data_IF_609878072646
#
_entry.id   IF_609878072646
#
_cell.length_a   1.000
_cell.length_b   1.000
_cell.length_c   1.000
_cell.angle_alpha   90.00
_cell.angle_beta   90.00
_cell.angle_gamma   90.00
#
_symmetry.space_group_name_H-M   'P 1'
#
loop_
_entity.id
_entity.type
_entity.pdbx_description
1 polymer ?
#
# COMPACT_ATOMS: atom_id res chain seq x y z
N UNK A 1 -33.60 61.49 -5.06
CA UNK A 1 -32.90 61.94 -3.95
C UNK A 1 -31.89 61.16 -3.20
N UNK A 2 -30.69 61.65 -3.86
CA UNK A 2 -29.60 60.58 -3.00
C UNK A 2 -29.64 61.46 -1.25
N UNK A 3 -29.09 61.20 -0.48
CA UNK A 3 -27.33 60.77 -0.45
C UNK A 3 -27.27 59.04 0.17
N UNK A 4 -25.98 57.97 0.61
CA UNK A 4 -24.54 58.29 0.49
C UNK A 4 -24.45 58.48 1.73
N UNK A 5 -22.96 57.95 2.07
CA UNK A 5 -22.39 57.50 3.51
C UNK A 5 -22.77 56.76 4.63
N UNK A 6 -21.39 56.16 4.88
CA UNK A 6 -20.13 55.97 5.08
C UNK A 6 -19.61 54.47 4.95
N UNK A 7 -18.38 53.99 4.54
CA UNK A 7 -17.80 52.72 4.82
C UNK A 7 -17.29 53.17 6.27
N UNK A 8 -17.00 51.54 6.28
CA UNK A 8 -16.29 51.58 7.75
C UNK A 8 -15.60 50.30 7.53
N UNK A 9 -13.97 50.61 7.01
CA UNK A 9 -12.84 49.96 7.48
C UNK A 9 -12.51 49.07 8.72
N UNK A 10 -12.60 47.88 8.87
CA UNK A 10 -12.07 46.87 10.57
C UNK A 10 -11.35 45.85 9.31
N UNK A 11 -9.63 46.19 9.55
CA UNK A 11 -9.06 44.99 9.09
C UNK A 11 -8.78 44.44 10.36
N UNK A 12 -8.98 43.21 10.23
CA UNK A 12 -8.94 41.83 11.41
C UNK A 12 -7.27 42.01 10.66
N UNK A 13 -6.09 42.15 11.42
CA UNK A 13 -4.76 42.27 11.90
C UNK A 13 -4.81 40.92 13.16
N UNK A 14 -4.71 39.69 12.96
CA UNK A 14 -4.24 39.00 13.70
C UNK A 14 -3.27 37.70 13.74
N UNK A 15 -1.99 38.29 14.25
CA UNK A 15 -0.83 37.25 14.15
C UNK A 15 -0.36 36.17 13.12
N UNK A 16 0.15 36.35 12.21
CA UNK A 16 1.13 35.73 11.89
C UNK A 16 1.87 35.24 13.18
N UNK A 17 2.15 33.93 14.05
CA UNK A 17 2.75 33.50 15.00
C UNK A 17 3.66 32.76 14.02
N UNK A 18 4.60 32.89 14.22
CA UNK A 18 6.11 32.41 13.56
C UNK A 18 6.47 31.39 14.05
N UNK A 19 5.88 30.09 13.89
CA UNK A 19 6.62 29.12 14.42
C UNK A 19 7.77 28.80 13.04
N UNK A 20 9.40 28.91 13.96
CA UNK A 20 10.25 28.94 13.42
C UNK A 20 10.42 27.36 12.96
N UNK A 21 10.65 26.88 11.81
CA UNK A 21 11.07 25.73 10.79
C UNK A 21 11.18 24.60 12.19
N UNK A 22 10.50 23.91 12.43
CA UNK A 22 11.37 22.88 13.11
C UNK A 22 12.19 21.99 11.65
N UNK A 23 13.43 22.57 11.75
CA UNK A 23 14.31 21.51 11.16
C UNK A 23 14.72 20.09 11.87
N UNK A 24 14.37 19.17 11.65
CA UNK A 24 15.29 17.43 11.90
C UNK A 24 14.67 16.03 10.81
N UNK A 25 15.08 15.65 10.01
CA UNK A 25 16.12 14.87 10.05
C UNK A 25 14.84 13.29 11.07
N UNK A 26 14.63 12.62 9.77
CA UNK A 26 14.91 11.62 10.42
C UNK A 26 14.49 10.68 11.50
N UNK A 27 13.14 11.02 12.11
CA UNK A 27 12.24 9.97 13.17
C UNK A 27 11.22 11.16 13.85
N UNK A 28 10.68 10.20 14.91
CA UNK A 28 9.47 10.74 15.50
C UNK A 28 10.48 11.87 16.91
N UNK A 29 9.25 12.90 17.52
CA UNK A 29 10.17 13.59 18.74
C UNK A 29 10.01 12.29 19.92
N UNK A 30 10.48 12.21 20.68
CA UNK A 30 10.67 11.07 21.59
C UNK A 30 9.49 11.95 22.61
N UNK A 31 8.89 10.63 22.96
CA UNK A 31 7.60 11.33 24.50
C UNK A 31 6.16 11.67 23.61
N UNK A 32 6.29 11.61 22.03
CA UNK A 32 4.92 11.64 21.15
C UNK A 32 4.55 10.35 21.25
N UNK A 33 3.31 10.38 20.59
CA UNK A 33 2.32 9.11 20.33
C UNK A 33 2.00 9.41 19.23
N UNK A 34 1.74 8.34 17.94
CA UNK A 34 1.10 8.30 16.96
C UNK A 34 -0.20 7.38 17.15
N UNK A 35 -1.25 8.16 17.36
CA UNK A 35 -2.55 7.20 17.08
C UNK A 35 -3.20 6.75 16.31
N UNK A 36 -3.89 5.74 15.36
CA UNK A 36 -3.50 4.98 14.37
C UNK A 36 -5.09 4.55 13.85
N UNK A 37 -6.46 4.19 14.78
CA UNK A 37 -7.50 4.24 14.49
C UNK A 37 -8.20 4.26 15.52
N UNK A 38 -8.38 5.17 16.73
CA UNK A 38 -8.73 5.28 18.02
C UNK A 38 -8.23 4.25 19.24
N UNK A 39 -8.34 3.18 19.22
CA UNK A 39 -7.68 2.18 19.45
C UNK A 39 -6.65 1.35 19.58
N UNK A 40 -5.85 1.83 18.85
CA UNK A 40 -4.22 1.29 18.80
C UNK A 40 -3.49 2.54 18.72
N UNK A 41 -1.90 2.61 19.06
CA UNK A 41 -1.24 3.94 19.34
C UNK A 41 0.44 3.48 19.10
N UNK A 42 1.19 3.99 18.38
CA UNK A 42 2.63 3.86 18.99
C UNK A 42 3.17 4.92 19.21
N UNK A 43 4.48 4.66 20.37
CA UNK A 43 5.09 5.38 21.53
C UNK A 43 6.84 6.01 20.24
N UNK A 44 6.64 7.07 20.23
CA UNK A 44 8.13 7.43 19.83
C UNK A 44 9.05 7.13 21.02
N UNK A 45 10.19 6.26 20.78
CA UNK A 45 11.02 5.87 21.76
C UNK A 45 12.27 6.79 21.38
N UNK A 46 13.70 6.97 22.71
CA UNK A 46 14.42 7.30 22.16
C UNK A 46 15.70 6.68 21.31
N UNK A 47 16.02 7.77 20.15
CA UNK A 47 16.33 7.38 18.95
C UNK A 47 15.42 7.82 17.91
N UNK A 48 14.03 8.52 18.46
CA UNK A 48 13.37 9.01 17.56
C UNK A 48 12.35 7.68 16.09
N UNK A 49 12.63 6.88 16.78
CA UNK A 49 11.94 5.70 16.02
C UNK A 49 10.07 5.57 16.91
N UNK A 50 9.54 4.95 16.27
CA UNK A 50 8.23 4.39 16.72
C UNK A 50 8.18 2.94 17.48
N UNK A 51 8.10 2.64 18.66
CA UNK A 51 7.44 1.53 18.78
C UNK A 51 6.75 0.84 18.22
N UNK A 52 6.61 -1.12 18.48
CA UNK A 52 5.01 -1.30 17.84
C UNK A 52 3.91 -0.63 18.44
N UNK A 53 2.96 -0.87 17.69
CA UNK A 53 1.69 -0.68 18.03
C UNK A 53 1.11 -1.42 19.19
N UNK A 54 0.33 -0.41 20.02
CA UNK A 54 -0.12 -1.15 21.17
C UNK A 54 -1.62 -0.54 21.02
N UNK A 55 -2.76 -1.54 21.80
CA UNK A 55 -3.76 -1.32 21.99
C UNK A 55 -4.04 -0.04 23.22
N UNK A 56 -5.20 0.81 22.94
CA UNK A 56 -4.94 1.72 24.31
C UNK A 56 -5.73 0.84 25.40
N UNK A 57 -5.56 1.21 26.70
CA UNK A 57 -6.21 0.77 27.35
C UNK A 57 -7.86 0.38 27.67
N UNK A 58 -8.49 -0.73 28.22
CA UNK A 58 -10.04 -0.58 27.78
C UNK A 58 -10.88 0.37 28.40
N UNK A 59 -11.75 0.71 27.82
CA UNK A 59 -12.49 2.28 27.61
C UNK A 59 -12.02 3.52 27.88
N UNK A 60 -10.83 3.12 27.18
CA UNK A 60 -9.60 4.65 26.56
C UNK A 60 -10.16 4.69 24.52
N UNK A 61 -9.98 6.09 24.62
CA UNK A 61 -9.87 5.94 23.22
C UNK A 61 -8.58 7.20 22.71
N UNK A 62 -8.21 7.08 21.90
CA UNK A 62 -6.93 8.03 21.12
C UNK A 62 -7.22 8.66 20.18
N UNK A 63 -6.95 10.20 19.92
CA UNK A 63 -7.27 11.09 18.62
C UNK A 63 -5.78 10.68 17.94
N UNK A 64 -6.80 10.48 16.62
CA UNK A 64 -6.11 9.99 15.47
C UNK A 64 -4.91 10.97 14.88
N UNK A 65 -3.49 10.60 15.18
CA UNK A 65 -2.18 11.32 14.63
C UNK A 65 -1.48 11.43 15.64
N UNK A 66 -0.20 12.48 15.40
CA UNK A 66 0.73 12.94 16.59
C UNK A 66 0.66 13.55 17.23
N UNK A 67 0.59 13.16 18.45
CA UNK A 67 0.53 14.22 19.61
C UNK A 67 1.52 14.03 20.86
N UNK A 68 1.82 14.76 21.77
CA UNK A 68 2.26 14.19 23.10
C UNK A 68 1.19 13.65 24.16
N UNK A 69 -0.15 14.16 23.73
CA UNK A 69 -1.42 13.57 25.15
C UNK A 69 -2.29 13.22 23.78
N UNK A 70 -2.28 12.13 23.33
CA UNK A 70 -3.67 11.76 22.15
C UNK A 70 -4.75 11.23 23.34
N UNK A 71 -4.82 10.73 24.37
CA UNK A 71 -6.09 9.71 24.67
C UNK A 71 -6.66 10.80 25.31
N UNK A 72 -7.93 10.56 25.53
CA UNK A 72 -8.95 10.76 25.56
C UNK A 72 -9.30 9.93 26.62
N UNK A 73 -9.78 10.67 28.18
CA UNK A 73 -10.48 10.15 28.95
C UNK A 73 -11.74 9.85 28.72
N UNK A 74 -11.88 8.17 28.59
CA UNK A 74 -13.40 8.00 28.43
C UNK A 74 -14.09 7.99 30.02
N UNK A 75 -15.09 8.10 30.18
CA UNK A 75 -15.83 7.79 31.12
C UNK A 75 -16.19 6.23 32.08
N UNK A 76 -14.86 5.63 32.75
CA UNK A 76 -15.50 4.34 32.62
C UNK A 76 -13.72 4.00 34.14
N UNK A 77 -14.29 4.08 35.10
CA UNK A 77 -13.63 3.38 36.25
C UNK A 77 -12.27 3.15 36.40
N UNK A 78 -11.20 3.85 37.12
CA UNK A 78 -9.85 3.67 37.84
C UNK A 78 -9.66 1.99 37.98
N UNK A 79 -8.62 1.47 37.14
CA UNK A 79 -8.07 0.00 37.46
C UNK A 79 -6.66 0.09 37.54
N UNK A 80 -5.35 -0.04 38.70
CA UNK A 80 -4.16 0.32 38.39
C UNK A 80 -3.62 -0.45 37.47
N UNK A 81 -2.03 -0.14 36.81
CA UNK A 81 -1.68 -1.21 35.66
C UNK A 81 -0.79 -2.33 36.42
N UNK A 82 -0.78 -3.30 35.55
CA UNK A 82 -0.20 -4.75 35.98
C UNK A 82 1.20 -4.17 36.39
N UNK A 83 1.99 -5.18 36.82
CA UNK A 83 3.42 -5.10 37.14
C UNK A 83 4.10 -5.54 36.08
N UNK A 84 5.78 -4.83 35.69
CA UNK A 84 6.02 -5.13 34.71
C UNK A 84 7.33 -6.47 34.62
N UNK A 85 7.01 -6.75 33.23
CA UNK A 85 7.67 -8.03 33.89
C UNK A 85 9.16 -8.20 33.97
N UNK A 86 10.37 -9.12 34.03
CA UNK A 86 11.29 -8.68 34.16
C UNK A 86 12.25 -8.69 33.38
N UNK A 87 13.35 -7.99 33.53
CA UNK A 87 14.70 -7.34 32.35
C UNK A 87 15.80 -8.98 32.49
N UNK A 88 15.26 -9.40 31.58
CA UNK A 88 17.08 -10.34 30.78
C UNK A 88 17.54 -9.29 30.47
N UNK A 89 18.67 -9.52 30.32
CA UNK A 89 20.04 -8.94 29.52
C UNK A 89 20.58 -8.96 28.30
N UNK A 90 20.65 -8.07 27.33
CA UNK A 90 20.83 -7.64 26.46
C UNK A 90 22.42 -8.44 25.85
N UNK A 91 22.40 -9.35 24.56
CA UNK A 91 23.61 -10.00 23.65
C UNK A 91 24.15 -8.86 22.98
N UNK A 92 25.39 -8.14 23.63
CA UNK A 92 26.18 -7.43 22.73
C UNK A 92 26.58 -8.02 21.51
N UNK A 93 26.79 -7.31 20.72
CA UNK A 93 27.11 -7.85 19.39
C UNK A 93 27.88 -6.17 18.74
N UNK A 94 28.91 -6.18 18.16
CA UNK A 94 30.13 -4.78 17.53
C UNK A 94 29.66 -3.86 17.07
N UNK A 95 29.35 -2.53 16.96
CA UNK A 95 29.44 -1.86 16.05
C UNK A 95 30.38 -1.80 14.67
N UNK A 96 30.19 -1.89 13.52
CA UNK A 96 31.12 -1.50 11.91
C UNK A 96 31.52 -0.11 12.39
N UNK A 97 32.87 0.43 11.80
CA UNK A 97 33.16 1.55 11.08
C UNK A 97 31.83 2.72 10.66
N UNK A 98 31.99 3.90 10.21
CA UNK A 98 31.06 4.71 9.30
C UNK A 98 31.60 4.96 7.96
N UNK A 99 30.89 4.43 7.01
CA UNK A 99 31.83 4.99 5.48
C UNK A 99 30.67 5.55 5.19
N UNK A 100 31.37 6.39 4.33
CA UNK A 100 31.18 7.67 3.65
C UNK A 100 29.75 7.34 3.15
N UNK A 101 28.63 8.31 2.48
CA UNK A 101 27.48 8.79 2.05
C UNK A 101 27.34 8.08 0.46
N UNK A 102 26.45 7.69 0.20
CA UNK A 102 26.44 7.19 -1.23
C UNK A 102 26.23 7.87 -2.30
N UNK A 103 26.09 8.38 -3.25
CA UNK A 103 26.27 9.41 -4.43
C UNK A 103 24.64 9.10 -4.45
N UNK A 104 24.12 10.47 -5.50
CA UNK A 104 22.96 10.16 -5.89
C UNK A 104 22.35 9.07 -7.37
N UNK A 105 21.04 8.62 -6.44
CA UNK A 105 20.22 8.18 -7.13
C UNK A 105 20.26 7.45 -9.11
N UNK A 106 20.91 6.28 -9.42
CA UNK A 106 20.72 6.02 -10.17
C UNK A 106 19.07 5.39 -10.89
N UNK A 107 18.72 6.35 -11.22
CA UNK A 107 17.36 5.59 -11.20
C UNK A 107 17.97 4.70 -12.70
N UNK A 108 16.39 4.15 -13.03
CA UNK A 108 16.30 2.79 -13.91
C UNK A 108 16.33 3.52 -15.12
N UNK A 109 16.55 3.18 -16.29
CA UNK A 109 16.70 3.60 -17.57
C UNK A 109 15.12 4.25 -18.20
N UNK A 110 14.94 5.57 -18.78
CA UNK A 110 13.20 5.44 -18.88
C UNK A 110 13.20 4.58 -19.85
N UNK A 111 12.20 3.23 -20.18
CA UNK A 111 11.87 2.70 -21.11
C UNK A 111 11.53 3.16 -22.49
N UNK A 112 12.36 2.83 -23.39
CA UNK A 112 12.46 3.46 -24.58
C UNK A 112 10.72 2.78 -25.62
N UNK A 113 9.82 3.58 -25.49
CA UNK A 113 9.12 3.67 -26.14
C UNK A 113 7.81 4.07 -25.73
N UNK A 114 7.49 5.34 -25.19
CA UNK A 114 6.29 6.34 -25.49
C UNK A 114 6.70 7.53 -25.09
N UNK A 115 6.22 8.67 -26.05
CA UNK A 115 6.36 10.02 -25.14
C UNK A 115 5.49 10.03 -24.01
N UNK A 116 5.62 9.70 -23.27
CA UNK A 116 5.24 10.00 -21.73
C UNK A 116 5.87 11.00 -20.87
N UNK A 117 5.32 11.80 -20.18
CA UNK A 117 5.48 12.07 -19.16
C UNK A 117 6.71 11.17 -17.81
N UNK A 118 7.77 11.32 -17.59
CA UNK A 118 8.57 10.74 -16.76
C UNK A 118 8.39 11.37 -15.52
N UNK A 119 7.88 10.05 -14.68
CA UNK A 119 7.40 10.71 -13.03
C UNK A 119 8.05 9.63 -12.30
N UNK A 120 9.51 9.89 -11.93
CA UNK A 120 10.36 9.48 -11.35
C UNK A 120 10.86 8.13 -11.77
N UNK A 121 11.12 7.89 -13.71
CA UNK A 121 11.62 6.91 -13.69
C UNK A 121 10.55 6.06 -14.50
N UNK A 122 9.13 6.04 -14.39
CA UNK A 122 7.91 5.68 -14.64
C UNK A 122 6.96 6.56 -15.75
N UNK A 123 6.48 5.80 -16.07
CA UNK A 123 5.25 6.94 -16.88
C UNK A 123 4.04 7.50 -15.78
N UNK A 124 4.12 8.75 -16.19
CA UNK A 124 3.03 9.20 -15.18
C UNK A 124 1.59 8.87 -15.25
N UNK A 125 1.37 8.92 -14.11
CA UNK A 125 -0.41 8.63 -13.75
C UNK A 125 -1.12 9.06 -14.99
N UNK A 126 -1.06 10.57 -15.30
CA UNK A 126 -1.79 11.17 -16.37
C UNK A 126 -2.00 10.56 -18.04
N UNK A 127 -0.36 9.69 -18.04
CA UNK A 127 -0.41 8.76 -19.55
C UNK A 127 -0.72 7.26 -19.36
N UNK A 128 -0.82 7.17 -18.36
CA UNK A 128 -1.85 5.40 -18.00
C UNK A 128 -3.07 5.64 -19.09
N UNK A 129 -3.28 4.16 -19.78
CA UNK A 129 -4.25 4.03 -20.43
C UNK A 129 -5.73 4.03 -19.05
N UNK A 130 -6.98 4.36 -19.87
CA UNK A 130 -7.83 4.49 -19.20
C UNK A 130 -8.50 2.70 -18.72
N UNK A 131 -8.84 2.32 -17.64
CA UNK A 131 -9.34 1.21 -17.29
C UNK A 131 -10.37 0.59 -18.58
N UNK A 132 -10.81 1.37 -19.14
CA UNK A 132 -11.64 0.31 -20.39
C UNK A 132 -10.52 -0.13 -21.27
N UNK A 133 -9.53 0.89 -21.75
CA UNK A 133 -8.33 0.00 -22.50
C UNK A 133 -7.97 -0.95 -21.90
N UNK A 134 -7.17 -0.61 -20.66
CA UNK A 134 -6.70 -2.09 -20.00
C UNK A 134 -7.62 -3.08 -19.94
N UNK A 135 -8.64 -3.10 -20.05
CA UNK A 135 -9.69 -4.39 -20.28
C UNK A 135 -9.93 -4.95 -21.32
N UNK A 136 -9.52 -3.98 -22.43
CA UNK A 136 -9.40 -4.59 -23.96
C UNK A 136 -8.60 -5.19 -23.89
N UNK A 137 -7.27 -4.24 -23.37
CA UNK A 137 -5.73 -5.11 -23.67
C UNK A 137 -5.53 -6.60 -23.01
N UNK A 138 -5.97 -6.62 -21.60
CA UNK A 138 -5.70 -7.97 -20.94
C UNK A 138 -6.92 -9.28 -20.82
N UNK A 139 -8.10 -8.41 -22.30
CA UNK A 139 -9.47 -9.83 -21.99
C UNK A 139 -8.67 -11.02 -22.34
N UNK A 140 -8.09 -11.43 -23.76
CA UNK A 140 -7.80 -12.34 -24.34
C UNK A 140 -6.53 -13.06 -23.53
N UNK A 141 -5.63 -12.67 -22.35
CA UNK A 141 -4.54 -13.40 -21.61
C UNK A 141 -5.16 -13.82 -20.56
N UNK A 142 -6.35 -13.03 -19.86
CA UNK A 142 -6.77 -13.52 -18.86
C UNK A 142 -8.02 -15.29 -19.75
N UNK A 143 -8.67 -14.55 -20.44
CA UNK A 143 -9.62 -15.53 -21.36
C UNK A 143 -8.69 -17.31 -21.80
N UNK A 144 -6.53 -17.22 -21.77
CA UNK A 144 -6.29 -18.88 -22.09
C UNK A 144 -5.41 -18.51 -20.64
N UNK A 145 -5.15 -18.02 -20.24
CA UNK A 145 -4.11 -18.04 -19.31
C UNK A 145 -4.07 -19.42 -18.43
N UNK A 146 -5.57 -20.13 -17.87
CA UNK A 146 -5.49 -21.08 -17.26
C UNK A 146 -5.42 -22.25 -17.89
N UNK A 147 -5.65 -22.16 -18.65
CA UNK A 147 -5.15 -24.21 -19.64
C UNK A 147 -4.08 -23.72 -19.89
N UNK A 148 -3.70 -22.58 -20.69
CA UNK A 148 -1.92 -22.36 -20.98
C UNK A 148 -1.19 -23.00 -19.54
N UNK A 149 -1.40 -22.80 -18.04
CA UNK A 149 -0.69 -22.49 -17.16
C UNK A 149 -0.96 -23.97 -16.36
N UNK A 150 -1.82 -25.27 -16.86
CA UNK A 150 -2.32 -26.22 -16.32
C UNK A 150 -3.38 -26.26 -15.06
N UNK A 151 -3.85 -25.00 -14.36
CA UNK A 151 -4.53 -24.84 -13.57
C UNK A 151 -5.80 -25.01 -13.48
N UNK A 152 -6.36 -25.03 -14.99
CA UNK A 152 -8.19 -26.26 -15.49
C UNK A 152 -8.49 -25.05 -16.49
N UNK A 153 -9.64 -24.86 -16.39
CA UNK A 153 -10.73 -24.27 -17.64
C UNK A 153 -10.18 -23.15 -17.78
N UNK A 154 -10.33 -22.46 -18.95
CA UNK A 154 -9.90 -20.62 -19.33
C UNK A 154 -11.22 -20.22 -18.81
N UNK A 155 -10.56 -19.06 -18.05
CA UNK A 155 -11.72 -18.16 -17.73
C UNK A 155 -13.44 -17.77 -18.98
N UNK A 156 -14.43 -18.03 -18.40
CA UNK A 156 -15.61 -18.18 -19.45
C UNK A 156 -15.30 -15.95 -19.69
N UNK A 157 -16.09 -15.79 -20.22
CA UNK A 157 -16.19 -14.56 -20.79
C UNK A 157 -17.15 -13.80 -19.16
N UNK A 158 -17.69 -14.22 -18.75
CA UNK A 158 -18.96 -13.79 -17.62
C UNK A 158 -17.96 -13.82 -16.38
N UNK A 159 -16.99 -15.05 -16.19
CA UNK A 159 -15.72 -14.86 -15.20
C UNK A 159 -14.66 -13.18 -15.94
N UNK A 160 -14.18 -13.79 -16.72
CA UNK A 160 -13.75 -12.20 -16.75
C UNK A 160 -14.47 -11.00 -17.03
N UNK A 161 -15.47 -10.92 -16.93
CA UNK A 161 -16.21 -9.83 -16.53
C UNK A 161 -16.75 -9.71 -15.20
N UNK A 162 -16.67 -10.56 -14.61
CA UNK A 162 -16.65 -10.71 -13.10
C UNK A 162 -15.44 -10.28 -12.39
N UNK A 163 -14.41 -10.43 -13.38
CA UNK A 163 -12.93 -9.46 -12.38
C UNK A 163 -12.82 -8.43 -12.67
N UNK A 164 -13.02 -8.18 -14.10
CA UNK A 164 -13.40 -6.50 -14.14
C UNK A 164 -14.35 -5.77 -13.16
N UNK A 165 -15.82 -6.49 -12.88
CA UNK A 165 -16.76 -5.36 -12.26
C UNK A 165 -16.11 -5.68 -10.41
N UNK A 166 -15.46 -6.59 -10.17
CA UNK A 166 -14.67 -6.50 -8.70
C UNK A 166 -14.05 -5.95 -8.47
N UNK A 167 -12.62 -5.89 -9.88
CA UNK A 167 -11.85 -4.54 -9.67
C UNK A 167 -12.29 -2.69 -9.54
N UNK A 168 -13.49 -2.55 -10.09
CA UNK A 168 -13.99 -1.73 -10.69
C UNK A 168 -14.49 -1.36 -9.27
N UNK A 169 -15.25 -1.99 -8.33
CA UNK A 169 -16.06 -1.90 -6.93
C UNK A 169 -15.25 -1.39 -5.88
N UNK A 170 -13.60 -1.89 -6.53
CA UNK A 170 -12.59 -1.31 -5.25
C UNK A 170 -12.11 -0.31 -5.36
N UNK A 171 -12.48 0.85 -6.69
CA UNK A 171 -11.79 1.66 -6.86
C UNK A 171 -11.79 3.03 -6.10
N UNK A 172 -12.44 3.13 -4.86
CA UNK A 172 -12.24 3.89 -3.71
C UNK A 172 -11.19 3.62 -2.84
N UNK A 173 -10.52 2.39 -3.04
CA UNK A 173 -9.31 2.11 -2.46
C UNK A 173 -8.38 2.50 -2.99
N UNK A 174 -8.12 1.93 -4.04
CA UNK A 174 -6.99 1.75 -4.96
C UNK A 174 -7.53 1.60 -6.70
N UNK A 175 -6.67 2.63 -7.10
CA UNK A 175 -7.18 2.73 -8.64
C UNK A 175 -7.05 1.60 -9.75
N UNK A 176 -7.96 1.56 -10.09
CA UNK A 176 -8.58 -0.14 -11.12
C UNK A 176 -7.19 -0.23 -11.75
N UNK A 177 -6.56 0.43 -12.71
CA UNK A 177 -5.44 0.08 -13.58
C UNK A 177 -4.96 -0.55 -12.46
N UNK A 178 -4.08 -0.06 -11.25
CA UNK A 178 -3.05 -0.72 -10.66
C UNK A 178 -3.54 -2.20 -10.44
N UNK A 179 -4.97 -1.96 -9.72
CA UNK A 179 -5.14 -3.70 -9.50
C UNK A 179 -5.12 -4.62 -10.46
N UNK A 180 -5.80 -4.22 -11.31
CA UNK A 180 -5.82 -4.88 -12.50
C UNK A 180 -3.90 -5.56 -12.83
N UNK A 181 -2.62 -4.55 -13.03
CA UNK A 181 -1.90 -4.88 -13.48
C UNK A 181 -1.22 -5.49 -12.32
N UNK A 182 -1.56 -5.95 -10.98
CA UNK A 182 -1.02 -6.78 -10.04
C UNK A 182 -2.14 -8.19 -10.07
N UNK A 183 -3.23 -7.97 -10.60
CA UNK A 183 -3.76 -9.44 -10.98
C UNK A 183 -3.23 -10.47 -12.06
N UNK A 184 -2.97 -9.33 -12.87
CA UNK A 184 -2.19 -9.58 -14.46
C UNK A 184 -0.79 -10.37 -14.24
N UNK A 185 0.00 -9.54 -13.12
CA UNK A 185 1.10 -9.76 -12.87
C UNK A 185 1.49 -10.94 -11.82
N UNK A 186 0.38 -11.73 -11.42
CA UNK A 186 0.12 -12.82 -9.94
C UNK A 186 -0.56 -13.84 -10.42
N UNK A 187 -1.32 -13.93 -11.73
CA UNK A 187 -2.16 -14.73 -12.33
C UNK A 187 -2.60 -15.06 -13.58
N UNK A 188 -1.92 -13.74 -14.20
CA UNK A 188 -2.50 -13.27 -15.49
C UNK A 188 -3.77 -13.11 -15.55
N UNK A 189 -4.77 -13.27 -14.38
CA UNK A 189 -5.96 -12.72 -13.92
C UNK A 189 -6.94 -14.64 -14.59
N UNK A 190 -6.39 -15.55 -14.20
CA UNK A 190 -6.92 -16.43 -14.07
C UNK A 190 -7.68 -16.72 -13.20
N UNK A 191 -9.02 -17.39 -12.58
CA UNK A 191 -9.83 -17.43 -11.89
C UNK A 191 -9.58 -18.46 -10.66
N UNK A 192 -8.79 -19.22 -11.85
CA UNK A 192 -8.34 -20.51 -11.06
C UNK A 192 -7.11 -21.07 -10.41
N UNK A 193 -6.16 -19.69 -10.66
CA UNK A 193 -5.14 -19.93 -10.17
C UNK A 193 -4.65 -20.90 -9.01
N UNK A 194 -3.46 -21.40 -9.23
CA UNK A 194 -3.16 -22.23 -8.09
C UNK A 194 -2.87 -21.48 -6.69
N UNK A 195 -3.76 -21.80 -5.45
CA UNK A 195 -3.24 -21.21 -4.36
C UNK A 195 -1.53 -22.02 -3.85
N UNK A 196 -0.87 -21.04 -3.51
CA UNK A 196 0.75 -21.18 -3.29
C UNK A 196 0.27 -21.50 -1.33
N UNK A 197 1.80 -22.41 -0.81
CA UNK A 197 1.76 -22.29 0.15
C UNK A 197 3.33 -22.73 0.69
N UNK A 198 3.73 -21.92 0.79
CA UNK A 198 5.30 -21.65 1.59
C UNK A 198 5.78 -21.51 2.41
N UNK A 199 4.80 -21.53 3.94
CA UNK A 199 4.97 -21.18 4.79
C UNK A 199 3.97 -19.87 4.99
N UNK A 200 3.46 -18.71 3.95
CA UNK A 200 2.54 -18.73 4.06
C UNK A 200 1.47 -18.99 2.80
N UNK A 201 0.42 -18.78 3.21
CA UNK A 201 -1.18 -19.20 2.30
C UNK A 201 -1.40 -18.11 1.10
N UNK A 202 -1.30 -18.21 0.03
CA UNK A 202 -1.58 -17.20 -1.29
C UNK A 202 -2.26 -18.00 -2.42
N UNK A 203 -3.50 -17.36 -1.54
CA UNK A 203 -5.02 -18.01 -2.49
C UNK A 203 -4.74 -16.91 -3.98
N UNK A 204 -5.95 -17.11 -4.64
CA UNK A 204 -6.55 -16.37 -5.55
C UNK A 204 -5.67 -15.96 -6.69
N UNK A 205 -6.70 -14.36 -7.08
CA UNK A 205 -6.49 -14.00 -8.28
C UNK A 205 -5.27 -12.78 -8.38
N UNK A 206 -5.11 -12.65 -7.22
CA UNK A 206 -4.05 -11.80 -6.56
C UNK A 206 -2.86 -12.06 -5.89
N UNK A 207 -2.58 -13.61 -5.70
CA UNK A 207 -1.61 -14.12 -4.56
C UNK A 207 -1.38 -13.62 -3.08
N UNK A 208 -2.72 -12.91 -2.96
CA UNK A 208 -2.59 -12.25 -1.85
C UNK A 208 -2.34 -13.11 -0.26
N UNK A 209 -1.67 -12.35 0.47
CA UNK A 209 -1.36 -12.88 2.04
C UNK A 209 -2.56 -13.32 2.85
N UNK A 210 -2.70 -14.95 3.37
CA UNK A 210 -3.38 -15.09 4.00
C UNK A 210 -4.83 -14.54 3.54
N UNK A 211 -5.26 -14.33 2.15
CA UNK A 211 -6.43 -13.96 1.84
C UNK A 211 -7.34 -15.99 2.13
N UNK A 212 -8.87 -15.85 1.62
CA UNK A 212 -9.67 -16.53 2.07
C UNK A 212 -10.39 -17.20 0.64
N UNK A 213 -10.37 -16.36 -0.04
CA UNK A 213 -11.36 -16.32 -1.63
C UNK A 213 -10.48 -17.34 -2.44
N UNK A 214 -10.79 -18.32 -2.76
CA UNK A 214 -9.93 -19.31 -3.87
C UNK A 214 -10.77 -19.85 -4.79
N UNK A 215 -10.74 -20.01 -6.16
CA UNK A 215 -11.45 -21.22 -6.83
C UNK A 215 -10.39 -22.72 -7.37
N UNK A 216 -9.30 -22.40 -6.45
CA UNK A 216 -8.28 -23.49 -6.44
C UNK A 216 -7.03 -23.54 -5.43
N UNK A 217 -8.02 -24.80 -4.37
CA UNK A 217 -7.20 -24.72 -3.07
C UNK A 217 -6.62 -26.41 -3.05
N UNK A 218 -5.01 -26.43 -2.91
CA UNK A 218 -4.77 -27.90 -3.07
C UNK A 218 -5.34 -28.69 -3.69
N UNK A 219 -5.58 -28.46 -5.27
CA UNK A 219 -6.55 -28.74 -6.58
C UNK A 219 -7.55 -29.37 -6.11
N UNK A 220 -8.27 -28.67 -5.43
CA UNK A 220 -10.04 -28.57 -5.28
C UNK A 220 -10.15 -27.56 -6.03
N UNK A 221 -10.76 -27.84 -7.69
CA UNK A 221 -10.48 -26.58 -8.67
C UNK A 221 -11.86 -26.68 -8.47
N UNK A 222 -12.91 -25.38 -8.64
CA UNK A 222 -14.16 -24.90 -9.22
C UNK A 222 -14.22 -24.18 -10.54
N UNK A 223 -15.27 -24.74 -11.32
CA UNK A 223 -15.25 -24.59 -12.59
C UNK A 223 -17.29 -24.68 -12.63
N UNK A 224 -17.49 -23.48 -12.82
CA UNK A 224 -17.11 -22.27 -12.99
C UNK A 224 -17.19 -21.72 -11.84
N UNK A 225 -16.15 -20.82 -11.27
CA UNK A 225 -15.39 -20.08 -10.66
C UNK A 225 -16.64 -19.03 -9.96
N UNK A 226 -17.44 -19.33 -8.59
CA UNK A 226 -18.43 -18.28 -8.13
C UNK A 226 -17.99 -16.92 -7.64
N UNK A 227 -19.26 -16.13 -8.76
CA UNK A 227 -19.04 -14.59 -8.35
C UNK A 227 -18.56 -13.80 -6.93
N UNK A 228 -19.05 -14.95 -6.45
CA UNK A 228 -18.82 -13.97 -4.68
C UNK A 228 -16.96 -14.63 -4.37
N UNK A 229 -16.73 -16.04 -4.87
CA UNK A 229 -15.18 -15.87 -4.54
C UNK A 229 -14.35 -14.98 -5.46
N UNK A 230 -14.60 -14.64 -6.79
CA UNK A 230 -14.17 -13.75 -7.93
C UNK A 230 -13.80 -12.37 -7.19
N UNK A 231 -14.88 -11.82 -6.64
CA UNK A 231 -14.92 -10.74 -5.73
C UNK A 231 -14.15 -10.61 -4.50
N UNK A 232 -13.98 -11.30 -3.69
CA UNK A 232 -13.67 -11.67 -2.45
C UNK A 232 -12.06 -11.77 -3.15
N UNK A 233 -11.44 -12.67 -3.60
CA UNK A 233 -9.83 -13.05 -3.87
C UNK A 233 -9.47 -11.57 -4.16
N UNK A 234 -10.28 -10.18 -5.33
CA UNK A 234 -9.85 -8.97 -5.54
C UNK A 234 -9.95 -8.15 -4.19
N UNK A 235 -11.21 -8.64 -3.72
CA UNK A 235 -11.52 -7.33 -2.57
C UNK A 235 -10.15 -7.71 -0.95
N UNK A 236 -9.59 -9.19 -0.85
CA UNK A 236 -8.81 -9.74 -0.06
C UNK A 236 -7.30 -9.21 -0.52
N UNK A 237 -7.10 -9.31 -1.67
CA UNK A 237 -5.56 -8.62 -2.35
C UNK A 237 -5.95 -6.97 -2.55
N UNK A 238 -7.10 -6.19 -2.32
CA UNK A 238 -6.75 -4.77 -2.40
C UNK A 238 -7.06 -4.39 -0.89
N UNK A 239 -7.76 -4.99 -0.05
CA UNK A 239 -7.79 -4.81 1.28
C UNK A 239 -7.99 -5.49 2.52
N UNK A 240 -7.82 -6.75 2.41
CA UNK A 240 -8.07 -8.05 3.29
C UNK A 240 -6.52 -7.73 3.88
N UNK A 241 -6.80 -8.30 5.05
CA UNK A 241 -5.41 -8.63 5.94
C UNK A 241 -4.49 -7.21 6.38
N UNK A 242 -3.39 -7.50 6.51
CA UNK A 242 -2.29 -6.26 6.74
C UNK A 242 -1.85 -6.45 5.57
N UNK A 243 -1.13 -7.25 4.73
CA UNK A 243 -0.55 -7.30 3.22
C UNK A 243 -1.21 -7.06 2.28
N UNK A 244 -1.98 -5.55 2.23
CA UNK A 244 -2.47 -5.92 0.73
C UNK A 244 -2.45 -4.24 0.00
N UNK A 245 -2.93 -4.21 -1.26
CA UNK A 245 -2.65 -3.30 -1.63
C UNK A 245 -2.82 -1.62 -1.50
N UNK A 246 -3.95 -1.18 -0.46
CA UNK A 246 -4.34 -0.35 -0.19
C UNK A 246 -2.91 0.02 1.44
N UNK A 247 -3.18 -0.56 2.34
CA UNK A 247 -2.09 -0.64 3.03
C UNK A 247 -0.38 -0.38 2.16
N UNK A 248 -0.08 -1.26 1.29
CA UNK A 248 1.06 -0.63 0.72
C UNK A 248 1.16 0.47 -0.05
N UNK A 249 0.07 1.46 -0.23
CA UNK A 249 -0.29 2.13 -1.22
C UNK A 249 -0.08 3.50 -0.13
N UNK A 250 -0.70 3.31 1.23
CA UNK A 250 -0.37 4.05 2.34
C UNK A 250 0.83 4.32 2.67
N UNK A 251 1.13 3.28 3.05
CA UNK A 251 3.14 2.81 3.70
C UNK A 251 3.77 4.01 2.55
N UNK A 252 3.97 3.61 1.08
CA UNK A 252 4.53 4.63 0.48
C UNK A 252 4.08 5.86 0.46
N UNK A 253 3.29 6.49 0.28
CA UNK A 253 2.89 7.98 0.40
C UNK A 253 3.10 8.03 2.01
N UNK A 254 2.86 7.51 2.52
CA UNK A 254 3.24 7.85 4.20
C UNK A 254 5.22 7.98 4.11
N UNK A 255 5.66 7.45 3.43
CA UNK A 255 7.62 7.15 3.34
C UNK A 255 8.06 9.01 3.30
N UNK A 256 9.17 9.32 4.12
CA UNK A 256 9.61 10.68 3.57
C UNK A 256 9.82 10.59 2.44
N UNK A 257 9.56 11.99 2.15
CA UNK A 257 9.44 12.68 0.82
C UNK A 257 8.27 12.56 -0.06
N UNK A 258 6.80 12.19 0.89
CA UNK A 258 5.61 11.96 0.17
C UNK A 258 5.65 11.35 -1.00
N UNK A 259 5.99 10.47 -1.25
CA UNK A 259 6.09 9.63 -2.58
C UNK A 259 4.67 9.30 -3.23
N UNK A 260 4.75 10.28 -4.15
CA UNK A 260 2.99 10.93 -4.75
C UNK A 260 3.37 9.73 -6.76
N UNK A 261 2.17 10.16 -7.22
CA UNK A 261 1.69 9.39 -8.42
C UNK A 261 2.46 8.46 -8.55
N UNK A 262 2.56 8.11 -9.98
CA UNK A 262 3.66 6.60 -10.13
C UNK A 262 4.31 5.87 -9.58
N UNK A 263 5.39 6.69 -8.83
CA UNK A 263 6.58 6.52 -8.24
C UNK A 263 5.55 5.71 -6.50
N UNK A 264 4.66 6.32 -6.11
CA UNK A 264 3.85 5.65 -4.74
C UNK A 264 3.49 4.05 -4.89
N UNK A 265 3.06 3.79 -6.29
CA UNK A 265 2.56 2.93 -6.65
C UNK A 265 3.56 1.99 -7.31
N UNK A 266 5.00 2.06 -7.70
CA UNK A 266 5.46 1.79 -7.73
C UNK A 266 6.52 0.97 -6.52
N UNK A 267 6.52 1.92 -5.47
CA UNK A 267 7.10 1.56 -4.08
C UNK A 267 5.80 0.08 -3.56
N UNK A 268 4.36 0.87 -3.72
CA UNK A 268 3.70 0.27 -3.36
C UNK A 268 3.12 -1.46 -3.68
N UNK A 269 3.77 -1.54 -5.08
CA UNK A 269 4.12 -3.02 -5.90
C UNK A 269 4.81 -3.41 -5.39
N UNK A 270 6.37 -2.88 -4.81
CA UNK A 270 7.74 -3.67 -4.34
C UNK A 270 6.98 -4.24 -2.88
N UNK A 271 6.49 -3.41 -2.03
CA UNK A 271 5.34 -3.83 -0.80
C UNK A 271 4.85 -4.85 -0.69
N UNK A 272 3.87 -5.27 -1.64
CA UNK A 272 3.10 -6.18 -2.12
C UNK A 272 3.76 -7.38 -2.39
N UNK A 273 4.75 -7.31 -3.18
CA UNK A 273 5.67 -8.32 -3.46
C UNK A 273 6.85 -9.07 -2.31
N UNK A 274 7.24 -8.06 -1.87
CA UNK A 274 8.27 -8.44 -0.80
C UNK A 274 8.16 -8.41 0.93
N UNK A 275 6.67 -7.96 0.90
CA UNK A 275 6.33 -6.79 2.16
C UNK A 275 7.26 -5.83 2.90
N UNK A 276 8.24 -5.66 2.01
CA UNK A 276 9.00 -3.83 2.47
C UNK A 276 9.75 -3.72 1.17
N UNK A 277 10.40 -2.64 1.15
CA UNK A 277 11.00 -2.09 -0.10
C UNK A 277 12.21 -0.91 0.56
N UNK A 278 13.44 -1.34 -0.46
CA UNK A 278 14.63 -0.35 -0.29
C UNK A 278 14.22 0.89 -1.11
N UNK A 279 14.49 2.22 -0.40
CA UNK A 279 13.84 3.23 -0.82
C UNK A 279 15.62 3.84 -1.95
N UNK A 280 16.47 3.05 -1.83
CA UNK A 280 17.08 2.95 -2.46
C UNK A 280 17.70 2.72 -3.58
N UNK A 281 17.12 1.71 -3.54
CA UNK A 281 16.97 0.38 -5.11
C UNK A 281 15.70 -0.37 -4.89
N UNK A 282 14.60 -0.02 -5.63
CA UNK A 282 13.34 -0.59 -6.35
C UNK A 282 13.40 -2.07 -6.97
N UNK A 283 14.35 -2.50 -7.52
CA UNK A 283 14.88 -3.61 -8.03
C UNK A 283 15.49 -4.54 -7.05
N UNK A 284 15.61 -4.20 -5.79
CA UNK A 284 16.17 -4.84 -4.80
C UNK A 284 15.16 -5.87 -4.35
N UNK A 285 14.87 -7.07 -4.95
CA UNK A 285 14.28 -8.01 -4.55
C UNK A 285 13.24 -8.39 -3.40
N UNK A 286 14.53 -8.09 -2.49
CA UNK A 286 14.53 -8.40 -0.83
C UNK A 286 14.53 -9.63 -0.36
N UNK A 287 14.78 -10.73 -1.66
CA UNK A 287 14.26 -12.25 -1.28
C UNK A 287 13.06 -12.58 -2.27
N UNK A 288 12.45 -11.62 -3.25
CA UNK A 288 11.14 -11.40 -4.39
C UNK A 288 12.16 -11.30 -5.25
N UNK A 289 10.99 -11.38 -6.35
CA UNK A 289 11.43 -11.20 -7.90
C UNK A 289 12.00 -9.68 -8.27
N UNK A 290 13.01 -9.48 -8.61
CA UNK A 290 13.67 -8.15 -8.74
C UNK A 290 13.17 -7.12 -9.72
N UNK A 291 12.80 -7.94 -11.00
CA UNK A 291 12.04 -6.99 -11.96
C UNK A 291 10.41 -6.76 -12.04
N UNK A 292 10.09 -7.51 -10.56
CA UNK A 292 8.73 -7.37 -10.42
C UNK A 292 7.92 -5.81 -10.28
N UNK A 293 8.31 -4.91 -10.01
CA UNK A 293 8.04 -3.29 -10.10
C UNK A 293 7.91 -2.71 -11.44
N UNK A 294 8.98 -3.21 -12.30
CA UNK A 294 9.23 -2.74 -13.60
C UNK A 294 8.26 -3.35 -14.51
N UNK A 295 7.47 -4.73 -14.39
CA UNK A 295 6.83 -5.60 -14.88
C UNK A 295 5.24 -4.94 -14.66
N UNK A 296 5.30 -4.61 -13.50
CA UNK A 296 4.27 -4.41 -13.02
C UNK A 296 4.04 -2.98 -13.54
N UNK A 297 4.59 -1.94 -13.86
CA UNK A 297 4.34 -0.74 -13.66
C UNK A 297 4.52 -0.33 -15.69
N UNK A 298 5.52 -1.27 -16.22
CA UNK A 298 5.05 -1.39 -17.21
C UNK A 298 3.51 -2.12 -17.64
N UNK A 299 2.85 -2.76 -16.99
CA UNK A 299 1.36 -3.04 -17.35
C UNK A 299 0.35 -2.30 -17.36
N UNK A 300 0.53 -1.46 -15.79
CA UNK A 300 -0.30 -0.34 -15.61
C UNK A 300 0.20 0.92 -16.99
N UNK A 301 1.25 0.82 -17.98
CA UNK A 301 1.65 2.40 -18.42
C UNK A 301 1.36 1.80 -19.99
N UNK A 302 0.71 -0.11 -20.23
CA UNK A 302 0.02 -0.84 -21.05
C UNK A 302 0.98 -1.16 -22.31
N UNK A 303 2.42 -1.17 -21.29
CA UNK A 303 3.65 -1.45 -22.56
C UNK A 303 4.06 -3.19 -22.43
N UNK A 304 2.88 -3.78 -21.33
CA UNK A 304 3.24 -5.52 -21.46
C UNK A 304 2.02 -5.55 -21.55
N UNK A 305 2.20 -6.97 -21.67
CA UNK A 305 1.47 -8.13 -21.70
C UNK A 305 2.00 -9.00 -19.97
#
# INVERSE_FOLDING_TARGET
MFPKYLALSAAFLAAATSAAPLVQRDGCQEGTFNCIDGTHFSQCISGGTWSATQSVAPGTTCQVGISANPFLPGSGSDSPPPPSPPTDPEPTSPTPPPKDGPPPVSSPAPPTGNSGTSCNGFVCMSAWPSFEEMKAKYVNIMGTSCEASGWGANNSPEETQQVFSAIESQSGSVDPRFVLAIAIQESSGCVRVITTNNGVRNPGLMQDSNGVHTCNDAGSVQNPCPADEITGMIADGVSGGSDNLSSALAIAQGAPNNLQDAFAFAVAARIYNSGSFDPSDLNNGLGSTSAYVEQVMNRVAGLAL
#
